data_IF_684403708698
#
_entry.id   IF_684403708698
#
_cell.length_a   1.000
_cell.length_b   1.000
_cell.length_c   1.000
_cell.angle_alpha   90.00
_cell.angle_beta   90.00
_cell.angle_gamma   90.00
#
_symmetry.space_group_name_H-M   'P 1'
#
loop_
_entity.id
_entity.type
_entity.pdbx_description
1 polymer ?
#
# COMPACT_ATOMS: atom_id res chain seq x y z
N UNK A 1 5.61 -8.97 -3.79
CA UNK A 1 4.89 -9.14 -2.20
C UNK A 1 4.52 -7.75 -2.14
N UNK A 2 3.70 -7.45 -0.79
CA UNK A 2 3.31 -6.08 -0.49
C UNK A 2 4.14 -5.31 -0.24
N UNK A 3 6.07 -6.00 0.41
CA UNK A 3 6.92 -5.29 0.63
C UNK A 3 7.90 -4.88 -0.42
N UNK A 4 7.48 -5.21 -1.62
CA UNK A 4 8.32 -4.99 -3.08
C UNK A 4 7.59 -3.70 -3.37
N UNK A 5 6.31 -3.85 -3.27
CA UNK A 5 5.49 -2.43 -3.41
C UNK A 5 6.07 -1.09 -2.84
N UNK A 6 5.79 -1.39 -1.78
CA UNK A 6 6.63 -0.35 -0.04
C UNK A 6 7.93 0.02 -0.94
N UNK A 7 8.42 -0.85 -1.14
CA UNK A 7 9.98 -0.04 -1.33
C UNK A 7 10.25 0.75 -2.59
N UNK A 8 9.82 0.42 -4.26
CA UNK A 8 9.14 0.80 -4.98
C UNK A 8 8.63 1.77 -5.32
N UNK A 9 7.63 1.95 -4.25
CA UNK A 9 6.57 2.99 -4.03
C UNK A 9 7.81 4.64 -3.51
N UNK A 10 8.22 3.92 -2.15
CA UNK A 10 9.30 5.23 -1.37
C UNK A 10 10.31 5.43 -2.66
N UNK A 11 11.40 4.37 -3.49
CA UNK A 11 12.32 5.14 -4.34
C UNK A 11 11.85 5.79 -5.24
N UNK A 12 10.27 5.43 -6.39
CA UNK A 12 9.59 6.96 -6.99
C UNK A 12 8.88 7.86 -6.39
N UNK A 13 8.85 8.15 -5.04
CA UNK A 13 8.57 9.54 -4.45
C UNK A 13 9.55 10.03 -3.94
N UNK A 14 10.80 9.56 -3.20
CA UNK A 14 11.54 10.45 -2.96
C UNK A 14 13.12 10.13 -3.18
N UNK A 15 13.34 9.22 -4.26
CA UNK A 15 14.20 9.00 -5.36
C UNK A 15 15.43 7.67 -4.44
N UNK A 16 16.27 7.35 -4.92
CA UNK A 16 17.44 6.13 -4.13
C UNK A 16 17.50 6.31 -2.86
N UNK A 17 16.79 5.94 -2.02
CA UNK A 17 16.28 6.41 -0.79
C UNK A 17 16.25 4.96 0.45
N UNK A 18 17.21 4.66 0.83
CA UNK A 18 16.83 3.49 1.65
C UNK A 18 16.30 3.43 3.29
N UNK A 19 15.83 4.91 3.38
CA UNK A 19 15.38 5.50 4.80
C UNK A 19 14.59 6.45 4.36
N UNK A 20 13.46 7.04 4.58
CA UNK A 20 12.57 8.25 4.79
C UNK A 20 13.10 8.79 5.21
N UNK A 21 14.03 10.23 5.17
CA UNK A 21 13.86 11.18 5.70
C UNK A 21 13.17 12.02 6.70
N UNK A 22 12.11 11.85 6.91
CA UNK A 22 10.79 11.66 7.96
C UNK A 22 9.93 11.01 7.89
N UNK A 23 9.44 10.58 9.56
CA UNK A 23 8.66 9.66 10.00
C UNK A 23 7.10 9.70 8.89
N UNK A 24 6.76 9.00 7.77
CA UNK A 24 5.97 8.82 7.27
C UNK A 24 4.95 7.77 7.78
N UNK A 25 3.40 8.85 8.01
CA UNK A 25 2.02 7.11 8.23
C UNK A 25 1.46 6.40 7.29
N UNK A 26 1.82 5.38 7.74
CA UNK A 26 1.14 4.38 6.76
C UNK A 26 0.37 3.42 7.01
N UNK A 27 -0.85 4.03 6.92
CA UNK A 27 -2.17 3.43 7.08
C UNK A 27 -3.23 2.39 6.54
N UNK A 28 -3.12 1.08 6.92
CA UNK A 28 -3.45 0.17 5.77
C UNK A 28 -4.67 -0.75 6.87
N UNK A 29 -5.45 -1.87 5.98
CA UNK A 29 -5.98 -2.60 6.83
C UNK A 29 -5.80 -3.54 7.56
N UNK A 30 -6.44 -4.39 8.11
CA UNK A 30 -5.89 -5.36 9.08
C UNK A 30 -5.83 -6.76 8.37
N UNK A 31 -5.40 -6.37 6.91
CA UNK A 31 -5.47 -8.24 6.54
C UNK A 31 -3.95 -8.96 6.58
N UNK A 32 -3.84 -10.18 6.20
CA UNK A 32 -2.69 -10.87 7.15
C UNK A 32 -1.37 -10.33 5.97
N UNK A 33 -1.78 -10.12 4.75
CA UNK A 33 -0.47 -9.42 4.51
C UNK A 33 0.23 -7.83 5.14
N UNK A 34 -0.81 -6.94 5.44
CA UNK A 34 -0.26 -6.07 6.24
C UNK A 34 0.53 -6.10 7.71
N UNK A 35 -0.44 -7.28 8.53
CA UNK A 35 -0.03 -7.93 9.95
C UNK A 35 1.51 -8.72 9.64
N UNK A 36 1.62 -9.42 8.70
CA UNK A 36 3.14 -9.98 8.39
C UNK A 36 4.54 -9.17 9.26
N UNK A 37 4.65 -10.41 10.19
CA UNK A 37 5.61 -10.05 10.94
C UNK A 37 6.87 -9.44 9.69
N UNK A 38 7.03 -9.95 9.14
CA UNK A 38 7.90 -9.39 7.92
C UNK A 38 8.10 -7.70 7.01
N UNK A 39 6.38 -8.42 6.66
CA UNK A 39 6.12 -6.69 6.68
C UNK A 39 6.19 -5.84 7.64
N UNK A 40 6.05 -5.95 8.97
CA UNK A 40 6.01 -5.14 10.27
C UNK A 40 7.30 -4.57 10.31
N UNK A 41 8.45 -5.61 10.13
CA UNK A 41 10.06 -5.64 10.25
C UNK A 41 10.53 -4.02 8.83
N UNK A 42 9.94 -4.27 8.25
CA UNK A 42 10.45 -4.17 7.13
C UNK A 42 10.07 -2.80 7.11
N UNK A 43 8.88 -2.24 7.42
CA UNK A 43 8.42 -1.00 7.56
C UNK A 43 8.90 0.00 8.61
N UNK A 44 9.26 -0.58 9.93
CA UNK A 44 9.90 -0.25 11.07
C UNK A 44 11.52 0.50 10.09
N UNK A 45 12.29 -0.88 9.59
CA UNK A 45 13.41 -0.07 9.22
C UNK A 45 13.56 0.48 8.03
N UNK A 46 12.65 1.22 7.52
CA UNK A 46 12.34 2.08 6.50
C UNK A 46 12.12 3.08 6.85
N UNK A 47 11.55 3.44 8.42
CA UNK A 47 10.76 4.76 9.05
C UNK A 47 9.32 4.91 8.63
N UNK A 48 8.72 4.01 8.25
CA UNK A 48 7.30 4.13 8.48
C UNK A 48 6.73 4.09 9.99
N UNK A 49 6.09 5.00 9.78
CA UNK A 49 4.94 4.63 11.18
C UNK A 49 3.55 4.06 10.98
N UNK A 50 3.62 2.74 11.32
CA UNK A 50 2.28 2.05 10.78
C UNK A 50 1.31 2.28 11.77
N UNK A 51 0.12 3.04 11.04
CA UNK A 51 -0.95 2.84 11.23
C UNK A 51 -1.87 1.84 11.13
N UNK A 52 -2.72 1.29 11.67
CA UNK A 52 -3.78 0.59 11.81
C UNK A 52 -5.27 0.92 12.58
N UNK A 53 -5.89 0.57 11.82
CA UNK A 53 -7.77 1.39 11.95
C UNK A 53 -8.13 -0.04 13.18
N UNK A 54 -8.98 0.71 13.42
CA UNK A 54 -9.66 -0.01 14.69
C UNK A 54 -10.62 -1.21 14.03
N UNK A 55 -10.82 -2.71 14.43
CA UNK A 55 -11.53 -3.66 13.83
C UNK A 55 -12.61 -3.77 13.59
N UNK A 56 -13.32 -2.94 12.21
CA UNK A 56 -14.39 -2.67 11.57
C UNK A 56 -14.91 -0.88 12.13
N UNK A 57 -14.03 -0.57 11.64
CA UNK A 57 -13.99 0.91 11.21
C UNK A 57 -14.48 0.95 9.86
N UNK A 58 -15.84 1.36 9.51
CA UNK A 58 -16.18 1.12 8.03
C UNK A 58 -15.90 2.24 6.93
N UNK A 59 -15.20 2.73 7.64
CA UNK A 59 -14.68 4.36 6.63
C UNK A 59 -13.32 5.05 6.68
N UNK A 60 -12.93 3.66 7.26
CA UNK A 60 -11.16 3.67 7.95
C UNK A 60 -10.29 3.64 6.25
N UNK A 61 -10.29 3.07 5.25
CA UNK A 61 -10.02 2.63 3.90
C UNK A 61 -10.82 3.21 3.14
N UNK A 62 -11.87 4.41 3.10
CA UNK A 62 -12.39 4.70 2.26
C UNK A 62 -12.29 5.90 0.91
N UNK A 63 -10.89 6.23 0.96
CA UNK A 63 -10.44 6.90 0.00
C UNK A 63 -9.71 6.13 -1.21
N UNK A 64 -8.98 5.11 -0.44
CA UNK A 64 -8.34 3.82 -0.94
C UNK A 64 -9.23 3.16 -1.90
N UNK A 65 -10.49 2.74 -1.22
CA UNK A 65 -11.61 2.00 -1.61
C UNK A 65 -12.24 2.49 -3.02
N UNK A 66 -12.51 3.99 -3.05
CA UNK A 66 -13.23 4.71 -3.47
C UNK A 66 -12.09 4.93 -4.81
N UNK A 67 -10.44 5.03 -4.64
CA UNK A 67 -9.92 5.39 -5.83
C UNK A 67 -9.95 4.03 -6.58
N UNK A 68 -10.31 2.76 -6.26
CA UNK A 68 -9.90 1.02 -7.00
C UNK A 68 -11.40 1.09 -7.67
N UNK A 69 -12.75 1.58 -6.55
CA UNK A 69 -13.80 1.59 -7.07
C UNK A 69 -13.92 2.41 -8.55
N UNK A 70 -13.59 3.44 -8.42
CA UNK A 70 -12.63 4.48 -9.97
C UNK A 70 -12.37 3.96 -10.67
N UNK A 71 -11.37 3.38 -10.40
CA UNK A 71 -9.89 2.62 -11.68
C UNK A 71 -10.55 1.68 -11.86
N UNK A 72 -11.21 0.56 -11.48
CA UNK A 72 -11.79 -0.60 -11.82
C UNK A 72 -13.10 -0.81 -13.00
N UNK A 73 -14.31 0.58 -12.65
CA UNK A 73 -14.94 1.52 -13.39
C UNK A 73 -14.83 1.88 -14.60
N UNK A 74 -13.65 2.94 -14.38
CA UNK A 74 -13.08 3.67 -16.39
C UNK A 74 -12.05 3.17 -16.50
N UNK A 75 -11.40 2.31 -16.09
CA UNK A 75 -10.22 1.70 -16.82
C UNK A 75 -10.27 0.23 -16.84
N UNK A 76 -10.69 -0.52 -15.95
CA UNK A 76 -10.31 -1.80 -16.04
C UNK A 76 -11.58 -2.91 -16.28
N UNK A 77 -12.97 -2.38 -16.53
CA UNK A 77 -13.92 -2.77 -17.45
C UNK A 77 -14.50 -2.47 -18.48
N UNK A 78 -13.86 -1.19 -19.08
CA UNK A 78 -13.92 -0.77 -20.38
C UNK A 78 -12.99 -1.40 -20.85
N UNK A 79 -11.64 -1.71 -20.46
CA UNK A 79 -10.09 -2.05 -22.09
C UNK A 79 -10.00 -3.56 -21.86
N UNK A 80 -9.59 -4.16 -22.66
CA UNK A 80 -9.33 -5.15 -23.00
C UNK A 80 -7.95 -5.47 -21.86
N UNK A 81 -8.33 -6.65 -21.36
CA UNK A 81 -7.51 -6.84 -20.46
C UNK A 81 -6.37 -8.43 -21.02
N UNK A 82 -5.47 -8.71 -21.45
CA UNK A 82 -4.54 -9.49 -21.74
C UNK A 82 -3.69 -10.13 -20.63
N UNK A 83 -3.61 -11.00 -20.56
CA UNK A 83 -2.98 -11.74 -19.17
C UNK A 83 -1.63 -11.43 -19.49
N UNK A 84 -0.79 -11.02 -17.75
CA UNK A 84 0.23 -10.60 -18.04
C UNK A 84 1.23 -11.55 -18.59
N UNK A 85 2.19 -11.59 -19.63
CA UNK A 85 3.50 -11.98 -19.64
C UNK A 85 4.89 -11.94 -18.65
N UNK A 86 4.62 -13.27 -18.10
CA UNK A 86 5.65 -13.70 -17.31
C UNK A 86 6.88 -13.77 -17.55
#
# INVERSE_FOLDING_TARGET
MVQDILVESIEKRFGDTSILPIEVEWLTDNSSCYIADETRQLTKSISFKVCTTPVRSPQSNGMAEAFVKTFKRDYVYVNERPDAQQ
#
